data_IF_370624324965
#
_entry.id   IF_370624324965
#
_cell.length_a   1.000
_cell.length_b   1.000
_cell.length_c   1.000
_cell.angle_alpha   90.00
_cell.angle_beta   90.00
_cell.angle_gamma   90.00
#
_symmetry.space_group_name_H-M   'P 1'
#
loop_
_entity.id
_entity.type
_entity.pdbx_description
1 polymer ?
#
# COMPACT_ATOMS: atom_id res chain seq x y z
N UNK A 1 -1.49 -1.43 -25.29
CA UNK A 1 -0.68 -1.16 -23.29
C UNK A 1 -2.11 -2.37 -23.17
N UNK A 2 -1.23 -3.36 -22.25
CA UNK A 2 -2.15 -4.11 -21.66
C UNK A 2 -2.40 -3.36 -20.23
N UNK A 3 -3.69 -3.74 -19.36
CA UNK A 3 -3.57 -3.19 -18.23
C UNK A 3 -2.39 -3.61 -17.05
N UNK A 4 -1.92 -4.52 -16.83
CA UNK A 4 -0.48 -4.59 -16.27
C UNK A 4 0.46 -3.41 -16.28
N UNK A 5 0.51 -3.13 -17.74
CA UNK A 5 1.47 -2.35 -18.13
C UNK A 5 1.10 -0.72 -17.50
N UNK A 6 -0.08 -0.82 -17.61
CA UNK A 6 -0.91 0.89 -16.99
C UNK A 6 -0.12 0.99 -15.53
N UNK A 7 -0.27 0.04 -14.97
CA UNK A 7 -0.45 0.16 -13.38
C UNK A 7 1.65 -0.21 -13.11
N UNK A 8 2.02 -0.58 -13.92
CA UNK A 8 3.73 -0.71 -14.06
C UNK A 8 4.31 0.92 -14.09
N UNK A 9 3.73 1.47 -15.56
CA UNK A 9 3.92 2.92 -15.65
C UNK A 9 3.31 3.72 -14.44
N UNK A 10 2.38 3.74 -13.69
CA UNK A 10 2.22 4.27 -12.42
C UNK A 10 3.70 4.20 -11.88
N UNK A 11 3.40 3.49 -11.29
CA UNK A 11 4.33 2.89 -10.50
C UNK A 11 5.69 3.67 -10.86
N UNK A 12 6.17 3.76 -12.12
CA UNK A 12 7.62 4.22 -12.98
C UNK A 12 7.37 5.46 -12.26
N UNK A 13 6.60 6.65 -12.93
CA UNK A 13 6.12 7.87 -12.73
C UNK A 13 6.61 8.55 -11.06
N UNK A 14 5.83 7.41 -10.16
CA UNK A 14 5.90 7.62 -8.71
C UNK A 14 7.20 7.53 -7.72
N UNK A 15 7.84 6.61 -8.83
CA UNK A 15 9.37 6.19 -8.05
C UNK A 15 9.98 6.89 -8.01
N UNK A 16 10.87 7.11 -7.26
CA UNK A 16 12.49 8.33 -6.81
C UNK A 16 13.21 8.37 -8.24
N UNK A 17 13.23 6.74 -9.06
CA UNK A 17 14.26 6.56 -9.76
C UNK A 17 13.41 6.65 -11.10
N UNK A 18 12.46 6.38 -11.50
CA UNK A 18 11.75 6.20 -12.42
C UNK A 18 11.96 5.09 -12.83
N UNK A 19 12.08 3.69 -12.13
CA UNK A 19 12.10 2.49 -12.25
C UNK A 19 10.65 1.53 -11.34
N UNK A 20 10.26 0.80 -12.67
CA UNK A 20 8.79 1.08 -12.25
C UNK A 20 8.74 -0.44 -11.22
N UNK A 21 9.85 -1.26 -10.62
CA UNK A 21 10.11 -2.19 -9.78
C UNK A 21 10.70 -1.68 -8.80
N UNK A 22 10.74 -0.52 -8.31
CA UNK A 22 11.52 0.15 -7.28
C UNK A 22 10.62 -0.13 -6.04
N UNK A 23 9.62 0.31 -6.03
CA UNK A 23 8.70 -0.74 -4.78
C UNK A 23 8.31 -1.72 -4.43
N UNK A 24 8.76 -2.26 -5.57
CA UNK A 24 8.50 -3.96 -5.17
C UNK A 24 10.23 -4.98 -4.71
N UNK A 25 11.07 -4.24 -5.16
CA UNK A 25 12.54 -4.58 -4.48
C UNK A 25 13.04 -3.94 -3.68
N UNK A 26 12.93 -2.82 -3.36
CA UNK A 26 13.41 -2.28 -2.36
C UNK A 26 12.88 -2.26 -0.98
N UNK A 27 11.56 -2.31 -0.85
CA UNK A 27 11.35 -2.85 0.43
C UNK A 27 11.35 -4.28 1.04
N UNK A 28 11.62 -5.57 0.21
CA UNK A 28 11.84 -6.62 0.36
C UNK A 28 13.52 -6.64 0.36
N UNK A 29 14.16 -6.29 0.08
CA UNK A 29 15.46 -6.31 0.03
C UNK A 29 15.55 -5.26 1.83
N UNK A 30 15.14 -4.08 1.87
CA UNK A 30 15.45 -3.90 3.51
C UNK A 30 14.63 -4.85 4.71
N UNK A 31 13.54 -5.21 3.93
CA UNK A 31 12.94 -6.29 5.11
C UNK A 31 14.01 -7.33 5.30
N UNK A 32 14.59 -8.14 4.14
CA UNK A 32 16.06 -8.98 4.34
C UNK A 32 17.05 -8.72 5.26
N UNK A 33 17.36 -7.36 4.89
CA UNK A 33 18.13 -7.09 5.87
C UNK A 33 18.38 -6.73 6.99
N UNK A 34 17.00 -6.26 7.45
CA UNK A 34 16.65 -5.55 8.85
C UNK A 34 16.88 -7.03 10.14
N UNK A 35 16.89 -8.40 9.42
CA UNK A 35 17.05 -9.30 10.06
C UNK A 35 18.65 -9.36 10.41
N UNK A 36 19.40 -9.10 9.77
CA UNK A 36 20.77 -9.24 9.98
C UNK A 36 20.90 -8.00 11.23
N UNK A 37 20.22 -7.40 11.76
CA UNK A 37 20.58 -5.92 12.70
C UNK A 37 21.06 -7.14 13.87
N UNK A 38 22.50 -7.05 14.53
CA UNK A 38 23.03 -7.30 15.43
C UNK A 38 22.41 -6.82 17.31
N UNK A 39 20.86 -6.94 17.11
CA UNK A 39 20.55 -6.68 18.55
C UNK A 39 20.69 -7.82 19.52
N UNK A 40 20.75 -7.86 20.92
CA UNK A 40 20.67 -8.87 21.54
C UNK A 40 19.49 -8.89 22.26
N UNK A 41 18.98 -7.61 22.66
CA UNK A 41 17.51 -7.38 23.43
C UNK A 41 17.04 -5.94 22.26
N UNK A 42 15.67 -6.21 21.92
CA UNK A 42 15.07 -5.31 21.38
C UNK A 42 13.20 -5.51 21.90
N UNK A 43 12.92 -4.21 22.46
CA UNK A 43 11.35 -4.50 23.02
C UNK A 43 10.52 -3.70 22.45
N UNK A 44 10.71 -4.09 21.41
CA UNK A 44 9.62 -3.57 20.01
C UNK A 44 9.02 -2.36 20.24
N UNK A 45 9.25 -1.51 19.31
CA UNK A 45 8.49 -0.19 18.97
C UNK A 45 6.86 -0.28 18.78
N UNK A 46 6.10 -1.20 17.55
CA UNK A 46 4.74 -1.13 17.33
C UNK A 46 4.27 -2.34 18.74
N UNK A 47 3.12 -2.12 18.53
CA UNK A 47 2.28 -2.72 19.55
C UNK A 47 2.33 -4.26 19.55
N UNK A 48 2.19 -5.05 17.80
CA UNK A 48 2.41 -6.44 17.47
C UNK A 48 3.93 -6.50 17.98
N UNK A 49 4.90 -5.76 18.08
CA UNK A 49 6.40 -6.19 18.12
C UNK A 49 6.69 -6.14 19.13
N UNK A 50 5.84 -5.23 20.31
CA UNK A 50 5.72 -5.73 21.79
C UNK A 50 5.83 -7.49 22.12
N UNK A 51 5.30 -7.83 21.36
CA UNK A 51 4.13 -9.66 21.81
C UNK A 51 5.52 -10.42 22.26
N UNK A 52 5.38 -10.95 23.32
CA UNK A 52 6.19 -12.33 23.83
C UNK A 52 6.74 -13.50 22.74
N UNK A 53 5.18 -13.13 22.54
CA UNK A 53 5.34 -13.87 20.48
C UNK A 53 6.57 -14.31 19.71
N UNK A 54 6.81 -13.48 19.44
CA UNK A 54 7.77 -12.89 18.07
C UNK A 54 9.17 -13.11 19.03
N UNK A 55 10.36 -13.49 18.68
CA UNK A 55 11.47 -13.53 18.86
C UNK A 55 12.15 -12.01 18.49
N UNK A 56 13.30 -11.94 18.77
CA UNK A 56 14.15 -10.59 18.76
C UNK A 56 13.80 -10.07 16.94
N UNK A 57 14.51 -10.74 15.92
CA UNK A 57 14.32 -10.66 14.93
C UNK A 57 13.01 -10.43 14.07
N UNK A 58 12.44 -11.38 14.52
CA UNK A 58 10.87 -10.91 13.91
C UNK A 58 10.37 -9.53 14.53
N UNK A 59 10.84 -9.20 15.73
CA UNK A 59 9.90 -8.18 16.42
C UNK A 59 10.76 -6.82 15.73
N UNK A 60 12.09 -6.06 15.22
CA UNK A 60 12.92 -5.68 14.38
C UNK A 60 12.03 -6.00 13.03
N UNK A 61 11.97 -6.82 12.52
CA UNK A 61 10.93 -6.77 10.86
C UNK A 61 9.74 -6.81 11.32
N UNK A 62 8.95 -6.18 12.30
CA UNK A 62 7.83 -5.76 12.77
C UNK A 62 7.76 -4.48 12.28
N UNK A 63 8.80 -4.06 13.04
CA UNK A 63 8.93 -2.18 13.03
C UNK A 63 9.63 -2.03 11.93
N UNK A 64 10.46 -2.85 11.44
CA UNK A 64 11.16 -1.96 10.19
C UNK A 64 10.06 -2.11 8.94
N UNK A 65 8.80 -3.25 8.85
CA UNK A 65 7.89 -3.35 7.87
C UNK A 65 6.93 -2.51 8.08
N UNK A 66 6.70 -2.09 9.28
CA UNK A 66 5.94 -0.61 10.01
C UNK A 66 6.57 0.95 9.38
N UNK A 67 8.12 0.95 9.55
CA UNK A 67 8.06 2.02 8.95
C UNK A 67 8.62 2.53 7.52
N UNK A 68 8.64 1.16 7.26
CA UNK A 68 9.03 0.45 5.11
C UNK A 68 7.66 1.02 4.33
N UNK A 69 6.34 0.51 5.65
CA UNK A 69 5.17 1.06 4.96
C UNK A 69 4.58 2.41 5.28
N UNK A 70 4.98 2.83 6.13
CA UNK A 70 4.47 4.31 6.50
C UNK A 70 5.29 4.88 5.67
N UNK A 71 6.76 4.82 5.17
CA UNK A 71 7.75 5.58 4.52
C UNK A 71 7.10 6.01 3.32
N UNK A 72 7.08 4.64 2.45
CA UNK A 72 6.41 4.56 1.47
C UNK A 72 5.31 5.06 0.84
N UNK A 73 4.31 4.76 2.06
CA UNK A 73 2.65 5.16 1.51
C UNK A 73 3.09 6.77 1.61
N UNK A 74 3.26 7.58 2.48
CA UNK A 74 3.71 8.94 2.62
C UNK A 74 4.62 9.32 1.32
N UNK A 75 5.38 8.80 1.01
CA UNK A 75 6.14 9.35 -0.13
C UNK A 75 5.56 9.51 -1.56
N UNK A 76 4.77 8.54 -1.70
CA UNK A 76 3.80 7.68 -3.34
C UNK A 76 2.93 8.75 -2.75
N UNK A 77 1.97 9.29 -1.95
CA UNK A 77 0.94 10.60 -1.47
C UNK A 77 1.92 11.79 -1.81
N UNK A 78 2.45 12.32 -1.18
CA UNK A 78 3.32 13.91 -1.66
C UNK A 78 3.96 13.56 -2.92
N UNK A 79 4.29 12.81 -3.23
CA UNK A 79 4.90 12.92 -4.65
C UNK A 79 3.56 12.67 -5.95
N UNK A 80 2.74 12.20 -5.57
CA UNK A 80 1.25 12.12 -5.98
C UNK A 80 0.85 13.69 -6.44
N UNK A 81 0.58 14.19 -4.63
CA UNK A 81 -0.09 15.86 -4.75
C UNK A 81 1.07 16.73 -5.00
N UNK A 82 2.16 16.24 -5.21
CA UNK A 82 2.99 17.73 -5.76
C UNK A 82 3.37 17.47 -7.40
N UNK A 83 3.06 16.09 -8.12
CA UNK A 83 3.67 16.38 -9.48
C UNK A 83 2.42 15.38 -10.28
N UNK A 84 1.65 14.76 -9.72
CA UNK A 84 0.20 14.46 -9.80
C UNK A 84 1.24 12.69 -11.24
N UNK A 85 0.01 12.28 -11.53
CA UNK A 85 0.65 11.66 -12.96
C UNK A 85 0.93 12.62 -14.33
N UNK A 86 1.22 11.83 -15.32
CA UNK A 86 1.76 12.48 -16.66
C UNK A 86 0.17 12.42 -17.64
N UNK A 87 0.16 13.50 -17.71
CA UNK A 87 -1.74 13.59 -18.70
C UNK A 87 -1.10 12.66 -20.00
N UNK A 88 -0.26 12.10 -20.40
CA UNK A 88 -0.35 11.22 -21.36
C UNK A 88 -0.97 9.84 -20.76
N UNK A 89 -0.42 9.31 -19.97
CA UNK A 89 -0.73 8.20 -18.83
C UNK A 89 -1.98 8.04 -18.30
N UNK A 90 -2.41 9.64 -18.09
CA UNK A 90 -3.81 9.42 -17.46
C UNK A 90 -4.74 9.57 -18.66
N UNK A 91 -4.54 10.14 -19.64
CA UNK A 91 -5.45 9.70 -21.22
C UNK A 91 -5.34 8.28 -21.38
N UNK A 92 -4.01 7.75 -21.58
CA UNK A 92 -4.43 6.51 -21.95
C UNK A 92 -5.31 5.50 -20.75
N UNK A 93 -5.15 5.43 -19.51
CA UNK A 93 -6.11 5.16 -18.80
C UNK A 93 -7.23 5.60 -19.04
N UNK A 94 -7.51 6.39 -19.36
CA UNK A 94 -8.66 6.62 -19.12
C UNK A 94 -9.90 6.76 -20.43
N UNK A 95 -8.91 6.33 -22.13
CA UNK A 95 -9.17 6.19 -23.38
C UNK A 95 -9.80 4.17 -22.80
N UNK A 96 -9.60 3.65 -21.93
CA UNK A 96 -9.88 2.47 -22.16
C UNK A 96 -11.11 2.36 -20.89
N UNK A 97 -11.39 3.08 -20.22
CA UNK A 97 -12.72 3.36 -19.27
C UNK A 97 -13.89 3.79 -19.99
N UNK A 98 -14.70 3.00 -19.90
CA UNK A 98 -16.32 3.41 -21.06
C UNK A 98 -17.09 4.09 -20.13
N UNK A 99 -16.32 5.62 -19.88
CA UNK A 99 -16.63 6.52 -19.13
C UNK A 99 -18.35 6.71 -18.82
N UNK A 100 -19.09 6.55 -20.38
CA UNK A 100 -20.60 6.94 -20.39
C UNK A 100 -21.32 5.60 -19.65
N UNK A 101 -20.99 4.19 -19.16
CA UNK A 101 -21.03 3.68 -18.46
C UNK A 101 -21.35 3.48 -16.97
N UNK A 102 -20.06 4.30 -17.07
CA UNK A 102 -19.70 4.38 -15.34
C UNK A 102 -20.21 5.66 -14.70
N UNK A 103 -20.36 6.79 -15.69
CA UNK A 103 -21.68 7.99 -14.83
C UNK A 103 -23.42 7.03 -14.99
N UNK A 104 -23.70 6.34 -16.05
CA UNK A 104 -24.77 5.94 -15.92
C UNK A 104 -24.83 5.29 -14.41
N UNK A 105 -23.64 4.37 -14.29
CA UNK A 105 -23.64 3.21 -13.42
C UNK A 105 -23.94 4.11 -11.71
N UNK A 106 -23.07 5.14 -12.02
CA UNK A 106 -23.49 6.25 -10.69
C UNK A 106 -24.57 6.82 -10.45
N UNK A 107 -25.32 7.09 -11.35
CA UNK A 107 -26.67 7.66 -11.37
C UNK A 107 -27.80 6.45 -10.97
N UNK A 108 -27.29 5.00 -11.45
CA UNK A 108 -28.49 3.89 -11.05
C UNK A 108 -28.15 3.63 -9.56
N UNK A 109 -26.74 3.71 -8.79
CA UNK A 109 -26.20 3.35 -7.82
C UNK A 109 -26.19 4.16 -6.54
N UNK A 110 -26.65 5.26 -6.76
CA UNK A 110 -26.98 6.63 -5.58
C UNK A 110 -25.45 7.01 -4.99
N UNK A 111 -23.89 6.13 -5.73
CA UNK A 111 -23.03 6.40 -4.68
C UNK A 111 -22.23 7.20 -6.11
N UNK A 112 -21.94 7.99 -5.32
CA UNK A 112 -21.16 9.40 -5.97
C UNK A 112 -19.44 9.13 -6.04
N UNK A 113 -18.94 8.69 -7.09
CA UNK A 113 -17.42 8.64 -6.79
C UNK A 113 -16.81 9.79 -6.54
N UNK A 114 -17.28 10.98 -6.25
CA UNK A 114 -16.75 12.19 -5.37
C UNK A 114 -15.92 11.89 -3.93
N UNK A 115 -17.29 10.87 -3.41
CA UNK A 115 -16.51 10.09 -2.09
C UNK A 115 -16.11 9.02 -1.78
N UNK A 116 -15.61 8.50 -3.21
CA UNK A 116 -14.50 7.03 -3.25
C UNK A 116 -13.36 7.30 -2.25
N UNK A 117 -12.46 8.26 -2.93
CA UNK A 117 -11.26 8.25 -2.99
C UNK A 117 -11.45 8.43 -0.87
N UNK A 118 -12.13 9.07 0.21
CA UNK A 118 -12.33 9.45 1.04
C UNK A 118 -12.51 8.20 1.67
N UNK A 119 -13.63 7.13 0.75
CA UNK A 119 -13.91 5.82 1.57
C UNK A 119 -12.72 4.95 1.07
N UNK A 120 -11.57 5.32 0.34
CA UNK A 120 -10.44 4.45 0.54
C UNK A 120 -9.74 4.70 1.55
N UNK A 121 -9.39 5.87 1.47
CA UNK A 121 -8.82 6.47 2.72
C UNK A 121 -9.00 6.29 4.04
N UNK A 122 -10.07 6.02 4.92
CA UNK A 122 -10.81 5.59 5.48
C UNK A 122 -10.71 3.81 6.05
N UNK A 123 -11.09 3.04 4.78
CA UNK A 123 -10.62 1.65 4.81
C UNK A 123 -9.21 1.99 5.08
N UNK A 124 -7.99 2.57 3.91
CA UNK A 124 -6.71 1.77 4.39
C UNK A 124 -6.08 2.10 5.65
N UNK A 125 -6.36 3.73 6.02
CA UNK A 125 -6.81 3.62 7.71
C UNK A 125 -6.76 2.89 8.73
N UNK A 126 -7.98 2.31 8.44
CA UNK A 126 -8.67 0.48 9.14
C UNK A 126 -7.45 -0.39 9.15
N UNK A 127 -7.41 -0.14 7.80
CA UNK A 127 -5.99 -1.53 7.67
C UNK A 127 -5.05 -1.34 8.18
N UNK A 128 -4.05 -0.04 8.03
CA UNK A 128 -3.12 0.61 8.65
C UNK A 128 -3.35 0.48 10.64
N UNK A 129 -4.43 0.91 10.78
CA UNK A 129 -4.39 0.49 12.35
C UNK A 129 -4.93 -0.86 12.80
N UNK A 130 -5.43 -1.68 12.39
CA UNK A 130 -5.70 -2.84 12.53
C UNK A 130 -4.33 -3.92 12.41
N UNK A 131 -3.23 -3.63 11.37
CA UNK A 131 -1.96 -4.14 10.99
C UNK A 131 -1.24 -4.04 12.04
N UNK A 132 -0.86 -2.66 12.58
CA UNK A 132 0.32 -2.45 13.05
C UNK A 132 -0.05 -2.17 14.73
N UNK A 133 -1.67 -2.03 15.20
CA UNK A 133 -1.97 -1.25 16.55
C UNK A 133 -2.68 -2.04 17.40
N UNK A 134 -3.42 -3.28 16.23
CA UNK A 134 -4.10 -4.38 17.28
C UNK A 134 -2.82 -5.09 17.89
N UNK A 135 -3.40 -5.74 18.74
CA UNK A 135 -2.72 -6.70 19.46
C UNK A 135 -2.51 -8.17 18.71
N UNK A 136 -1.37 -8.98 18.57
CA UNK A 136 -1.62 -9.87 18.38
C UNK A 136 -3.07 -10.96 18.77
N UNK A 137 -3.07 -11.81 18.26
CA UNK A 137 -4.15 -12.49 18.60
C UNK A 137 -4.16 -13.48 19.19
N UNK A 138 -4.21 -13.88 20.29
CA UNK A 138 -3.66 -15.38 21.79
C UNK A 138 -4.58 -16.40 21.40
N UNK A 139 -5.17 -16.46 20.48
CA UNK A 139 -6.11 -17.71 19.78
C UNK A 139 -5.06 -18.68 19.26
N UNK A 140 -4.66 -19.71 19.56
CA UNK A 140 -4.16 -20.48 19.26
C UNK A 140 -4.44 -20.75 17.68
N UNK A 141 -5.67 -20.48 17.06
CA UNK A 141 -5.54 -20.72 15.64
C UNK A 141 -5.01 -19.40 14.89
N UNK A 142 -4.54 -18.53 15.78
CA UNK A 142 -3.43 -17.30 14.72
C UNK A 142 -2.05 -17.52 14.89
N UNK A 143 -1.51 -18.89 16.20
CA UNK A 143 -0.17 -18.40 16.44
C UNK A 143 0.84 -18.80 15.33
N UNK A 144 0.02 -19.75 14.26
CA UNK A 144 1.56 -19.93 13.25
C UNK A 144 1.41 -18.25 12.28
N UNK A 145 0.48 -17.03 12.85
CA UNK A 145 0.83 -15.98 12.19
C UNK A 145 2.30 -15.59 13.04
N UNK A 146 2.38 -15.76 14.36
CA UNK A 146 2.81 -15.25 15.52
C UNK A 146 4.01 -15.56 15.90
N UNK A 147 4.16 -16.99 15.95
CA UNK A 147 4.93 -18.19 16.73
C UNK A 147 5.93 -18.88 15.70
N UNK A 148 5.79 -18.97 14.10
CA UNK A 148 6.02 -20.13 13.43
C UNK A 148 7.49 -19.46 13.03
N UNK A 149 8.21 -18.17 13.20
CA UNK A 149 9.42 -18.18 13.17
C UNK A 149 9.86 -17.19 12.08
N UNK A 150 11.01 -16.37 11.92
CA UNK A 150 10.94 -15.31 10.98
C UNK A 150 11.02 -15.37 9.53
N UNK A 151 10.79 -16.74 9.16
CA UNK A 151 10.20 -17.05 7.51
C UNK A 151 8.77 -16.57 7.56
N UNK A 152 8.49 -16.86 8.63
CA UNK A 152 6.76 -16.78 8.11
C UNK A 152 6.67 -15.31 8.36
N UNK A 153 6.92 -14.46 9.03
CA UNK A 153 7.02 -12.98 9.47
C UNK A 153 7.48 -12.11 8.09
N UNK A 154 8.22 -12.78 7.53
CA UNK A 154 8.94 -12.24 6.12
C UNK A 154 7.74 -12.06 4.64
N UNK A 155 7.54 -13.37 5.31
CA UNK A 155 6.31 -13.97 4.30
C UNK A 155 4.87 -12.93 4.26
N UNK A 156 4.59 -12.75 5.24
CA UNK A 156 3.54 -12.26 6.17
C UNK A 156 3.74 -10.21 5.80
N UNK A 157 4.89 -10.16 5.93
CA UNK A 157 5.21 -8.48 5.66
C UNK A 157 5.39 -8.13 4.30
N UNK A 158 6.41 -9.14 3.30
CA UNK A 158 5.65 -8.72 2.25
C UNK A 158 4.64 -9.21 1.86
N UNK A 159 3.53 -9.63 1.60
CA UNK A 159 2.19 -9.99 1.27
C UNK A 159 1.48 -8.54 1.95
N UNK A 160 1.42 -8.38 3.18
CA UNK A 160 0.63 -6.82 3.24
C UNK A 160 1.50 -5.82 2.65
N UNK A 161 2.80 -5.85 2.74
CA UNK A 161 3.44 -4.24 1.97
C UNK A 161 2.42 -4.25 0.26
N UNK A 162 2.47 -5.49 -0.14
CA UNK A 162 2.25 -5.72 -1.48
C UNK A 162 0.50 -4.83 -1.61
N UNK A 163 -0.33 -5.59 -0.61
CA UNK A 163 -1.74 -5.40 -0.33
C UNK A 163 -1.67 -3.78 0.21
N UNK A 164 -0.88 -3.27 0.78
CA UNK A 164 -1.01 -1.37 0.87
C UNK A 164 -0.60 -0.63 -0.22
N UNK A 165 0.51 -1.01 -1.26
CA UNK A 165 0.99 -0.70 -2.42
C UNK A 165 -0.08 -0.42 -3.22
N UNK A 166 -1.12 -1.69 -3.54
CA UNK A 166 -2.08 -1.85 -4.13
C UNK A 166 -3.25 -0.92 -3.99
N UNK A 167 -3.54 -0.82 -2.63
CA UNK A 167 -4.76 0.21 -2.35
C UNK A 167 -3.97 2.01 -2.37
N UNK A 168 -2.61 1.91 -2.07
CA UNK A 168 -2.31 3.16 -2.17
C UNK A 168 -2.33 3.50 -3.91
N UNK A 169 -2.16 2.77 -4.94
CA UNK A 169 -2.33 3.02 -6.38
C UNK A 169 -4.22 2.94 -6.55
N UNK A 170 -4.71 1.89 -5.92
CA UNK A 170 -5.96 2.42 -5.72
C UNK A 170 -6.44 3.96 -5.57
N UNK A 171 -5.97 4.14 -4.61
CA UNK A 171 -6.62 5.49 -4.29
C UNK A 171 -6.06 6.81 -5.39
N UNK A 172 -4.77 6.76 -5.74
CA UNK A 172 -4.37 7.63 -6.45
C UNK A 172 -5.06 7.69 -7.93
N UNK A 173 -5.70 6.53 -8.20
CA UNK A 173 -6.57 5.94 -9.37
C UNK A 173 -7.90 6.50 -9.49
N UNK A 174 -8.49 6.42 -7.87
CA UNK A 174 -10.07 7.29 -8.04
C UNK A 174 -9.89 8.81 -7.73
N UNK A 175 -8.44 9.63 -7.34
CA UNK A 175 -8.17 10.73 -7.93
C UNK A 175 -8.18 11.06 -9.21
N UNK A 176 -7.40 10.36 -9.65
CA UNK A 176 -7.36 10.87 -11.08
C UNK A 176 -8.46 10.17 -11.92
N UNK A 177 -9.74 9.64 -11.71
CA UNK A 177 -10.96 9.77 -11.99
C UNK A 177 -11.60 10.88 -11.54
N UNK A 178 -11.44 11.02 -10.36
CA UNK A 178 -12.26 12.56 -10.23
C UNK A 178 -11.74 13.45 -10.68
N UNK A 179 -10.23 13.80 -11.12
CA UNK A 179 -9.83 15.17 -11.74
C UNK A 179 -10.43 14.83 -13.38
N UNK A 180 -10.10 13.78 -13.45
CA UNK A 180 -10.69 13.93 -15.18
C UNK A 180 -12.28 14.00 -15.13
N UNK A 181 -13.03 13.45 -14.29
CA UNK A 181 -14.91 13.88 -14.45
C UNK A 181 -14.83 15.63 -13.83
N UNK A 182 -14.02 16.14 -12.94
CA UNK A 182 -13.87 17.63 -13.46
C UNK A 182 -13.56 18.36 -13.74
N UNK A 183 -12.61 17.77 -14.94
CA UNK A 183 -12.04 19.06 -15.78
C UNK A 183 -12.40 18.85 -16.87
N UNK A 184 -13.26 17.84 -16.97
CA UNK A 184 -14.43 17.55 -18.40
C UNK A 184 -13.73 17.55 -19.89
N UNK A 185 -14.23 16.86 -20.50
CA UNK A 185 -13.76 17.00 -22.07
C UNK A 185 -13.12 18.53 -22.50
N UNK A 186 -11.95 18.87 -22.77
CA UNK A 186 -11.64 19.67 -23.95
C UNK A 186 -11.00 18.77 -25.18
#
# INVERSE_FOLDING_TARGET
MNKNEIWMNILKELSPFQQKYFFLIFVPFILCISIFIPFNDYPGIIVKSQSSFLDIKAKILMDAFFFLTTFMSLYIFIKYKLMGISKELSHQVFKKINFVGVKQKEKEAGISLKNMSWFLYLIYFLMFIGMFFTPPSNSPKYYWMYGSGIFVTIVYSLFFYAIFVSHTLFIIWSHEIKNYLNEGIR
#
